data_IF_296480121191
#
_entry.id   IF_296480121191
#
_cell.length_a   1.000
_cell.length_b   1.000
_cell.length_c   1.000
_cell.angle_alpha   90.00
_cell.angle_beta   90.00
_cell.angle_gamma   90.00
#
_symmetry.space_group_name_H-M   'P 1'
#
loop_
_entity.id
_entity.type
_entity.pdbx_description
1 polymer ?
#
# COMPACT_ATOMS: atom_id res chain seq x y z
N UNK A 1 37.46 22.70 34.58
CA UNK A 1 38.05 21.60 34.22
C UNK A 1 38.63 20.75 35.56
N UNK A 2 38.26 19.48 35.29
CA UNK A 2 38.34 18.24 36.39
C UNK A 2 36.64 17.64 36.26
N UNK A 3 36.80 16.08 35.99
CA UNK A 3 37.84 15.24 36.65
C UNK A 3 37.36 13.49 35.55
N UNK A 4 38.49 12.98 35.25
CA UNK A 4 38.02 11.95 34.76
C UNK A 4 37.84 10.98 35.76
N UNK A 5 37.14 9.93 35.31
CA UNK A 5 36.66 8.71 36.67
C UNK A 5 36.62 7.61 34.84
N UNK A 6 37.53 6.98 34.53
CA UNK A 6 37.56 5.49 34.83
C UNK A 6 36.78 4.33 34.70
N UNK A 7 36.93 3.83 32.95
CA UNK A 7 36.45 2.84 32.61
C UNK A 7 36.74 1.44 32.91
N UNK A 8 35.74 0.92 33.77
CA UNK A 8 36.09 -0.43 35.06
C UNK A 8 36.09 -1.79 33.27
N UNK A 9 37.08 -2.26 33.33
CA UNK A 9 37.25 -3.39 32.77
C UNK A 9 36.82 -4.98 33.05
N UNK A 10 37.00 -5.93 32.45
CA UNK A 10 36.81 -7.10 32.74
C UNK A 10 35.34 -7.46 32.14
N UNK A 11 35.62 -8.86 31.39
CA UNK A 11 36.46 -10.13 30.90
C UNK A 11 36.37 -10.49 29.89
N UNK A 12 37.86 -11.38 28.79
CA UNK A 12 38.17 -12.13 28.23
C UNK A 12 37.44 -13.58 28.70
N UNK A 13 37.04 -14.11 27.24
CA UNK A 13 36.77 -15.35 26.97
C UNK A 13 36.70 -15.74 25.61
N UNK A 14 38.10 -16.69 25.20
CA UNK A 14 38.69 -17.06 24.27
C UNK A 14 38.57 -18.77 24.51
N UNK A 15 38.03 -19.13 24.09
CA UNK A 15 38.10 -20.76 23.72
C UNK A 15 37.37 -20.94 22.08
N UNK A 16 38.30 -21.51 21.00
CA UNK A 16 39.36 -22.46 21.07
C UNK A 16 38.69 -23.41 20.27
N UNK A 17 39.14 -23.74 18.87
CA UNK A 17 38.50 -24.53 17.69
C UNK A 17 37.71 -26.00 18.13
N UNK A 18 37.26 -26.29 16.98
CA UNK A 18 37.33 -27.82 16.50
C UNK A 18 35.85 -28.18 15.38
N UNK A 19 36.53 -28.29 14.04
CA UNK A 19 36.40 -29.21 12.97
C UNK A 19 35.25 -28.81 12.81
N UNK A 20 35.46 -28.83 11.36
CA UNK A 20 34.05 -29.23 10.17
C UNK A 20 34.43 -30.92 10.29
N UNK A 21 33.75 -32.02 9.78
CA UNK A 21 33.62 -33.08 9.30
C UNK A 21 32.01 -33.32 9.83
N UNK A 22 31.32 -33.69 8.47
CA UNK A 22 30.77 -34.02 7.54
C UNK A 22 29.85 -35.25 7.25
N UNK A 23 28.27 -34.70 6.95
CA UNK A 23 27.62 -35.73 6.32
C UNK A 23 26.61 -36.08 7.35
N UNK A 24 25.26 -35.61 7.18
CA UNK A 24 24.30 -36.12 6.66
C UNK A 24 22.56 -35.54 7.13
N UNK A 25 21.81 -35.21 5.61
CA UNK A 25 20.76 -35.17 5.44
C UNK A 25 19.61 -34.65 6.85
N UNK A 26 20.22 -33.21 7.01
CA UNK A 26 18.37 -32.55 6.95
C UNK A 26 18.72 -30.63 6.44
N UNK A 27 18.65 -30.62 5.26
CA UNK A 27 18.00 -28.88 4.47
C UNK A 27 16.81 -29.17 5.46
N UNK A 28 16.87 -28.17 6.09
CA UNK A 28 16.11 -27.23 6.86
C UNK A 28 14.95 -26.75 6.14
N UNK A 29 13.59 -27.24 6.26
CA UNK A 29 12.79 -26.76 5.37
C UNK A 29 12.71 -25.64 5.06
N UNK A 30 12.84 -25.05 3.80
CA UNK A 30 12.03 -23.94 3.27
C UNK A 30 10.83 -24.03 3.62
N UNK A 31 10.60 -23.35 4.51
CA UNK A 31 9.32 -22.63 5.16
C UNK A 31 9.51 -21.57 4.53
N UNK A 32 8.81 -21.52 3.25
CA UNK A 32 8.20 -20.21 2.36
C UNK A 32 7.67 -20.00 3.72
N UNK A 33 7.62 -19.12 4.25
CA UNK A 33 5.98 -18.19 5.08
C UNK A 33 5.84 -17.60 3.70
N UNK A 34 4.57 -18.53 3.14
CA UNK A 34 3.43 -17.88 2.68
C UNK A 34 3.28 -16.65 3.48
N UNK A 35 3.34 -15.29 3.51
CA UNK A 35 3.12 -14.49 4.26
C UNK A 35 0.86 -15.08 4.10
N UNK A 36 0.82 -15.82 5.07
CA UNK A 36 -0.32 -15.64 5.31
C UNK A 36 -1.05 -14.61 5.46
N UNK A 37 -1.74 -13.99 4.84
CA UNK A 37 -3.04 -12.19 5.05
C UNK A 37 -2.67 -12.37 6.20
N UNK A 38 -2.04 -11.80 6.30
CA UNK A 38 -2.21 -11.01 8.17
C UNK A 38 -3.58 -9.75 7.75
N UNK A 39 -4.38 -10.50 8.26
CA UNK A 39 -5.84 -10.19 8.04
C UNK A 39 -5.57 -8.47 8.61
N UNK A 40 -6.04 -7.68 7.62
CA UNK A 40 -5.99 -5.88 7.61
C UNK A 40 -6.77 -5.54 8.83
N UNK A 41 -6.37 -4.24 9.24
CA UNK A 41 -7.19 -3.38 9.84
C UNK A 41 -8.50 -3.08 9.00
N UNK A 42 -9.59 -3.66 9.86
CA UNK A 42 -10.82 -3.39 9.06
C UNK A 42 -11.27 -1.78 8.83
N UNK A 43 -11.70 -1.08 7.75
CA UNK A 43 -11.75 -0.02 7.53
C UNK A 43 -13.49 -0.10 6.98
N UNK A 44 -14.33 1.16 7.32
CA UNK A 44 -15.61 1.03 6.87
C UNK A 44 -15.61 2.89 6.83
N UNK A 45 -16.18 3.04 5.68
CA UNK A 45 -16.91 4.30 5.51
C UNK A 45 -17.95 4.11 4.86
N UNK A 46 -18.81 5.68 4.80
CA UNK A 46 -20.13 5.65 4.60
C UNK A 46 -21.36 4.66 4.87
N UNK A 47 -20.84 4.88 6.30
CA UNK A 47 -22.18 4.07 7.43
C UNK A 47 -22.11 2.71 7.19
N UNK A 48 -21.00 1.91 6.43
CA UNK A 48 -20.71 0.72 6.57
C UNK A 48 -20.98 0.00 4.51
N UNK A 49 -21.67 1.55 4.13
CA UNK A 49 -21.55 0.99 2.74
C UNK A 49 -20.14 0.53 2.06
N UNK A 50 -19.02 0.78 2.45
CA UNK A 50 -18.30 0.77 1.77
C UNK A 50 -17.06 0.23 3.11
N UNK A 51 -16.38 -0.90 2.82
CA UNK A 51 -15.34 -1.12 3.74
C UNK A 51 -14.49 -2.05 2.89
N UNK A 52 -13.08 -1.97 3.57
CA UNK A 52 -11.73 -2.66 3.17
C UNK A 52 -10.70 -2.70 4.36
N UNK A 53 -9.60 -3.63 3.81
CA UNK A 53 -9.03 -3.97 4.69
C UNK A 53 -7.32 -3.47 4.92
N UNK A 54 -6.96 -2.77 5.74
CA UNK A 54 -5.34 -1.80 5.36
C UNK A 54 -4.69 -3.00 6.08
N UNK A 55 -3.37 -2.73 5.39
CA UNK A 55 -1.98 -3.74 6.30
C UNK A 55 -2.03 -2.85 7.93
N UNK A 56 -1.52 -3.23 9.10
CA UNK A 56 -1.25 -3.68 10.30
C UNK A 56 -0.28 -2.07 10.55
N UNK A 57 0.64 -1.97 9.48
CA UNK A 57 1.30 -0.86 10.00
C UNK A 57 0.95 0.68 9.09
N UNK A 58 0.06 0.57 8.35
CA UNK A 58 -0.91 1.76 8.26
C UNK A 58 -2.17 2.52 8.96
N UNK A 59 -1.98 3.47 9.48
CA UNK A 59 -2.72 4.13 10.64
C UNK A 59 -3.50 5.46 9.82
N UNK A 60 -4.70 5.77 10.16
CA UNK A 60 -5.49 7.16 9.86
C UNK A 60 -4.88 8.21 10.19
N UNK A 61 -4.81 8.74 9.01
CA UNK A 61 -4.63 10.50 9.05
C UNK A 61 -5.57 11.63 8.54
N UNK A 62 -7.01 11.13 8.49
CA UNK A 62 -7.89 12.31 7.84
C UNK A 62 -7.99 13.10 9.55
N UNK A 63 -7.63 14.28 9.33
CA UNK A 63 -7.50 15.20 9.55
C UNK A 63 -6.54 16.07 10.38
N UNK A 64 -4.98 14.88 10.29
CA UNK A 64 -3.85 15.61 10.44
C UNK A 64 -3.20 16.45 9.01
N UNK A 65 -4.06 16.62 8.05
CA UNK A 65 -3.45 16.52 6.78
C UNK A 65 -4.16 18.17 5.85
N UNK A 66 -4.90 18.65 7.54
CA UNK A 66 -5.79 19.84 7.12
C UNK A 66 -6.99 20.26 7.76
N UNK A 67 -7.80 21.11 7.14
CA UNK A 67 -9.38 21.25 7.18
C UNK A 67 -9.87 19.76 6.24
N UNK A 68 -10.35 18.68 7.32
CA UNK A 68 -10.68 17.59 6.81
C UNK A 68 -12.09 18.26 5.52
N UNK A 69 -11.83 17.88 4.31
CA UNK A 69 -13.39 17.61 3.58
C UNK A 69 -13.84 16.52 4.14
N UNK A 70 -15.08 16.04 4.41
CA UNK A 70 -16.11 15.13 5.62
C UNK A 70 -15.78 13.90 4.35
N UNK A 71 -15.28 13.52 3.20
CA UNK A 71 -15.44 12.93 1.90
C UNK A 71 -13.67 12.45 1.67
N UNK A 72 -13.06 12.84 2.44
CA UNK A 72 -11.98 12.24 2.13
C UNK A 72 -11.01 11.90 3.19
N UNK A 73 -10.52 10.09 3.01
CA UNK A 73 -9.45 9.77 4.26
C UNK A 73 -8.94 9.41 3.47
N UNK A 74 -7.98 9.34 4.59
CA UNK A 74 -6.20 9.33 4.40
C UNK A 74 -5.88 8.35 5.37
N UNK A 75 -4.88 7.00 4.58
CA UNK A 75 -4.32 6.49 5.66
C UNK A 75 -2.89 6.31 5.46
N UNK A 76 -2.20 6.24 6.13
CA UNK A 76 -0.48 6.18 6.02
C UNK A 76 -0.06 5.16 6.69
N UNK A 77 1.59 4.68 6.37
CA UNK A 77 2.58 4.75 7.09
C UNK A 77 2.81 5.12 7.95
N UNK A 78 3.90 5.20 8.94
CA UNK A 78 4.79 6.04 9.54
C UNK A 78 5.84 6.94 9.40
N UNK A 79 5.96 6.34 7.82
CA UNK A 79 7.06 7.46 7.04
C UNK A 79 5.95 8.06 5.83
N UNK A 80 4.78 7.68 5.60
CA UNK A 80 4.39 8.33 4.60
C UNK A 80 4.41 7.60 3.10
N UNK A 81 5.28 6.58 2.62
CA UNK A 81 5.69 6.20 1.30
C UNK A 81 4.44 4.98 1.46
N UNK A 82 3.80 4.42 2.04
CA UNK A 82 2.23 3.75 1.73
C UNK A 82 1.57 4.27 1.94
N UNK A 83 0.51 4.91 1.24
CA UNK A 83 -0.82 5.74 1.70
C UNK A 83 -1.95 4.70 0.75
N UNK A 84 -3.00 4.86 1.62
CA UNK A 84 -4.23 4.29 0.98
C UNK A 84 -5.00 5.88 1.15
N UNK A 85 -5.35 6.70 0.15
CA UNK A 85 -6.65 7.84 0.44
C UNK A 85 -7.97 7.20 -0.74
N UNK A 86 -8.90 7.94 -0.07
CA UNK A 86 -10.36 7.61 -0.04
C UNK A 86 -10.93 8.16 -0.49
N UNK A 87 -11.50 9.06 -1.44
CA UNK A 87 -12.01 10.29 -1.78
C UNK A 87 -13.38 9.64 -2.04
N UNK A 88 -14.66 10.35 -1.45
CA UNK A 88 -16.23 10.03 -1.71
C UNK A 88 -16.77 11.55 -2.91
N UNK A 89 -16.58 11.90 -4.09
CA UNK A 89 -17.32 12.31 -4.76
C UNK A 89 -18.64 12.61 -5.08
N UNK A 90 -19.37 13.62 -5.49
CA UNK A 90 -20.61 13.93 -6.46
C UNK A 90 -20.37 12.59 -7.43
N UNK A 91 -21.90 12.02 -7.80
CA UNK A 91 -21.92 11.07 -8.83
C UNK A 91 -21.64 11.88 -10.01
N UNK A 92 -21.21 11.11 -11.13
CA UNK A 92 -20.95 11.78 -12.68
C UNK A 92 -21.76 10.87 -13.57
N UNK A 93 -22.13 11.53 -14.60
CA UNK A 93 -23.02 11.15 -15.81
C UNK A 93 -21.50 10.12 -16.90
N UNK A 94 -20.18 10.56 -16.38
CA UNK A 94 -19.11 10.17 -17.42
C UNK A 94 -19.09 8.36 -16.89
N UNK A 95 -18.78 7.72 -17.92
CA UNK A 95 -18.43 6.12 -17.40
C UNK A 95 -17.15 6.10 -16.60
N UNK A 96 -17.14 5.28 -15.87
CA UNK A 96 -15.91 4.97 -15.36
C UNK A 96 -14.37 4.63 -16.38
N UNK A 97 -14.31 4.26 -17.37
CA UNK A 97 -13.54 4.01 -18.28
C UNK A 97 -12.87 4.99 -18.78
N UNK A 98 -13.54 6.29 -18.67
CA UNK A 98 -13.77 7.50 -19.71
C UNK A 98 -12.87 8.67 -18.46
N UNK A 99 -13.19 8.13 -17.11
CA UNK A 99 -12.92 8.92 -16.51
C UNK A 99 -11.25 8.68 -15.84
N UNK A 100 -10.98 7.51 -15.56
CA UNK A 100 -9.87 6.51 -15.42
C UNK A 100 -8.54 6.96 -16.74
N UNK A 101 -9.53 7.08 -17.96
CA UNK A 101 -8.34 7.16 -19.42
C UNK A 101 -8.02 8.70 -18.81
N UNK A 102 -8.84 9.67 -18.57
CA UNK A 102 -8.82 11.03 -18.11
C UNK A 102 -7.65 11.44 -17.24
N UNK A 103 -7.70 10.21 -15.96
CA UNK A 103 -6.92 10.54 -14.61
C UNK A 103 -5.18 9.80 -15.79
N UNK A 104 -5.67 8.99 -16.54
CA UNK A 104 -4.03 8.64 -17.02
C UNK A 104 -3.84 9.86 -17.76
N UNK A 105 -4.24 10.06 -18.75
CA UNK A 105 -3.97 11.79 -19.52
C UNK A 105 -3.33 12.69 -18.32
N UNK A 106 -4.03 13.22 -17.38
CA UNK A 106 -3.49 13.43 -16.08
C UNK A 106 -1.98 13.30 -15.45
N UNK A 107 -2.19 12.34 -15.12
CA UNK A 107 -0.50 11.75 -14.63
C UNK A 107 0.28 11.88 -15.36
N UNK A 108 0.04 11.50 -16.61
CA UNK A 108 1.03 11.57 -18.05
C UNK A 108 1.78 12.91 -17.93
N UNK A 109 1.08 13.71 -18.15
CA UNK A 109 1.02 15.34 -18.44
C UNK A 109 1.91 15.55 -17.36
N UNK A 110 1.78 15.06 -15.71
CA UNK A 110 2.84 15.72 -14.67
C UNK A 110 3.97 14.73 -14.25
N UNK A 111 4.39 13.09 -14.98
CA UNK A 111 5.14 12.42 -15.06
C UNK A 111 5.36 12.02 -17.23
N UNK A 112 5.98 12.67 -17.52
CA UNK A 112 5.79 11.88 -19.04
C UNK A 112 7.03 10.75 -18.58
N UNK A 113 7.43 10.08 -17.50
CA UNK A 113 7.81 8.49 -17.62
C UNK A 113 6.71 8.09 -17.11
N UNK A 114 5.76 8.21 -17.25
CA UNK A 114 4.45 7.43 -16.54
C UNK A 114 4.52 6.02 -17.31
N UNK A 115 4.73 4.79 -16.68
CA UNK A 115 4.76 3.16 -17.01
C UNK A 115 3.03 3.10 -16.25
N UNK A 116 2.06 2.91 -17.29
CA UNK A 116 0.65 2.13 -17.33
C UNK A 116 0.54 0.62 -17.11
N UNK A 117 0.88 0.06 -16.07
CA UNK A 117 0.51 -1.18 -15.94
C UNK A 117 -0.85 -1.99 -16.21
N UNK A 118 -2.05 -1.96 -15.89
CA UNK A 118 -2.87 -1.90 -15.88
C UNK A 118 -4.19 -0.74 -16.56
N UNK A 119 -5.08 -0.37 -16.92
CA UNK A 119 -6.43 0.19 -16.98
C UNK A 119 -7.56 -0.62 -17.62
N UNK A 120 -8.05 -1.48 -16.59
CA UNK A 120 -9.42 -2.71 -16.79
C UNK A 120 -10.57 -2.04 -15.90
N UNK A 121 -11.46 -2.69 -16.68
CA UNK A 121 -13.05 -3.17 -15.87
C UNK A 121 -11.97 -4.36 -14.48
N UNK A 122 -12.69 -4.00 -13.39
CA UNK A 122 -12.71 -5.66 -12.73
C UNK A 122 -14.32 -5.35 -11.87
N UNK A 123 -14.12 -6.52 -11.45
CA UNK A 123 -16.10 -6.96 -10.67
C UNK A 123 -14.89 -7.36 -9.23
N UNK A 124 -15.88 -6.56 -8.28
CA UNK A 124 -15.65 -6.97 -6.43
C UNK A 124 -17.34 -7.15 -5.89
N UNK A 125 -17.45 -8.51 -5.82
CA UNK A 125 -18.69 -8.72 -5.01
C UNK A 125 -19.97 -8.42 -5.74
N UNK A 126 -19.74 -8.56 -7.28
CA UNK A 126 -20.77 -8.24 -7.84
C UNK A 126 -21.22 -6.42 -8.39
N UNK A 127 -20.08 -5.63 -7.84
CA UNK A 127 -19.60 -4.37 -8.07
C UNK A 127 -18.63 -3.98 -9.31
N UNK A 128 -19.09 -3.38 -10.41
CA UNK A 128 -17.86 -2.97 -11.36
C UNK A 128 -17.67 -1.93 -11.26
N UNK A 129 -16.17 -1.84 -11.41
CA UNK A 129 -15.54 -0.69 -10.79
C UNK A 129 -14.27 -0.57 -11.82
N UNK A 130 -13.51 0.42 -11.67
CA UNK A 130 -12.77 0.47 -12.65
C UNK A 130 -11.15 1.29 -12.36
N UNK A 131 -10.00 -0.07 -12.65
CA UNK A 131 -8.87 -0.04 -11.94
C UNK A 131 -7.92 0.80 -12.72
N UNK A 132 -6.54 1.47 -12.40
CA UNK A 132 -5.53 2.24 -13.31
C UNK A 132 -4.42 1.89 -12.15
N UNK A 133 -3.30 0.76 -12.54
CA UNK A 133 -2.26 1.06 -12.14
C UNK A 133 -1.10 1.48 -12.82
N UNK A 134 -0.66 2.26 -12.38
CA UNK A 134 1.04 2.79 -12.61
C UNK A 134 2.05 2.72 -12.30
N UNK A 135 3.28 2.73 -12.55
CA UNK A 135 4.64 3.20 -11.99
C UNK A 135 4.48 4.59 -12.35
N UNK A 136 4.40 5.73 -10.96
CA UNK A 136 4.65 7.27 -11.14
C UNK A 136 6.40 7.19 -10.83
N UNK A 137 7.39 7.56 -11.41
CA UNK A 137 8.72 8.96 -11.02
C UNK A 137 8.36 10.13 -10.80
N UNK A 138 8.90 10.33 -9.30
CA UNK A 138 8.66 12.01 -9.32
C UNK A 138 10.00 12.14 -8.06
N UNK A 139 10.85 12.86 -8.57
CA UNK A 139 12.14 13.78 -7.62
C UNK A 139 13.12 12.24 -7.36
N UNK A 140 13.45 11.38 -8.24
CA UNK A 140 13.86 10.24 -8.22
C UNK A 140 13.35 8.86 -7.76
N UNK A 141 12.29 9.45 -7.05
CA UNK A 141 11.53 7.93 -6.36
C UNK A 141 10.53 7.43 -7.15
N UNK A 142 10.46 5.99 -7.61
CA UNK A 142 9.43 5.51 -7.81
C UNK A 142 8.50 4.98 -6.71
N UNK A 143 7.32 5.54 -6.97
CA UNK A 143 6.24 4.35 -6.23
C UNK A 143 5.28 3.78 -7.78
N UNK A 144 4.27 2.79 -7.22
CA UNK A 144 3.58 1.84 -7.85
C UNK A 144 2.13 2.55 -7.34
N UNK A 145 1.10 2.99 -8.17
CA UNK A 145 0.07 3.39 -7.72
C UNK A 145 -0.69 2.74 -8.41
N UNK A 146 -2.47 2.64 -7.26
CA UNK A 146 -3.23 1.88 -8.13
C UNK A 146 -4.69 3.00 -7.81
N UNK A 147 -5.38 3.02 -8.82
CA UNK A 147 -6.73 4.34 -8.51
C UNK A 147 -7.52 3.33 -9.27
N UNK A 148 -8.75 3.36 -8.09
CA UNK A 148 -9.82 2.59 -7.95
C UNK A 148 -11.13 3.60 -8.61
N UNK A 149 -11.99 3.49 -9.15
CA UNK A 149 -12.58 4.47 -9.34
C UNK A 149 -14.19 3.12 -9.27
N UNK A 150 -15.26 3.58 -8.44
CA UNK A 150 -16.72 3.02 -8.26
C UNK A 150 -17.56 3.64 -8.29
N UNK A 151 -19.05 3.33 -8.81
CA UNK A 151 -19.96 4.02 -8.08
C UNK A 151 -21.28 3.50 -7.28
N UNK A 152 -21.39 4.12 -5.78
CA UNK A 152 -21.57 3.89 -4.58
C UNK A 152 -22.43 4.72 -4.19
N UNK A 153 -23.84 4.23 -3.73
CA UNK A 153 -25.19 5.02 -3.70
C UNK A 153 -24.93 6.21 -3.89
N UNK A 154 -25.43 6.86 -5.93
CA UNK A 154 -25.00 7.38 -6.17
C UNK A 154 -24.18 8.83 -5.94
N UNK A 155 -22.63 7.97 -5.52
CA UNK A 155 -21.21 8.91 -5.06
C UNK A 155 -20.02 8.37 -6.31
N UNK A 156 -19.37 8.94 -6.56
CA UNK A 156 -18.13 8.81 -7.08
C UNK A 156 -16.87 8.11 -5.60
N UNK A 157 -16.74 6.81 -5.90
CA UNK A 157 -15.67 6.59 -4.85
C UNK A 157 -14.34 6.75 -5.91
N UNK A 158 -13.34 7.08 -5.37
CA UNK A 158 -12.20 7.08 -5.65
C UNK A 158 -11.20 6.70 -4.42
N UNK A 159 -10.22 5.74 -4.50
CA UNK A 159 -9.71 5.15 -3.61
C UNK A 159 -8.24 4.88 -4.87
N UNK A 160 -7.55 5.64 -4.03
CA UNK A 160 -5.80 5.52 -4.87
C UNK A 160 -4.72 5.18 -3.47
N UNK A 161 -4.25 4.33 -4.18
CA UNK A 161 -2.98 3.63 -3.01
C UNK A 161 -1.62 3.83 -3.84
N UNK A 162 -1.12 3.81 -2.50
CA UNK A 162 -0.07 4.51 -3.24
C UNK A 162 1.24 3.58 -2.31
N UNK A 163 2.11 2.62 -3.39
CA UNK A 163 3.07 1.88 -2.47
C UNK A 163 4.61 2.15 -3.19
N UNK A 164 5.91 1.88 -2.10
CA UNK A 164 6.82 1.94 -2.79
C UNK A 164 7.52 0.91 -3.75
N UNK A 165 8.08 1.58 -4.77
CA UNK A 165 8.30 0.39 -6.59
C UNK A 165 9.09 0.07 -6.46
N UNK A 166 10.54 -0.37 -4.92
CA UNK A 166 11.85 -0.81 -5.27
C UNK A 166 11.54 -2.61 -5.65
N UNK A 167 10.64 -2.98 -5.33
CA UNK A 167 9.98 -4.36 -5.98
C UNK A 167 8.34 -4.04 -5.97
N UNK A 168 8.37 -4.03 -7.93
CA UNK A 168 7.18 -3.69 -8.35
C UNK A 168 6.18 -5.00 -8.44
N UNK A 169 6.67 -6.03 -8.16
CA UNK A 169 5.87 -7.30 -7.88
C UNK A 169 5.16 -7.38 -6.63
N UNK A 170 5.95 -6.98 -5.29
CA UNK A 170 5.62 -6.92 -4.05
C UNK A 170 4.68 -5.74 -3.96
N UNK A 171 4.95 -4.45 -4.47
CA UNK A 171 3.73 -3.75 -4.40
C UNK A 171 2.68 -3.42 -5.33
N UNK A 172 2.61 -4.57 -6.41
CA UNK A 172 1.54 -4.62 -6.69
C UNK A 172 0.24 -6.08 -6.11
N UNK A 173 1.27 -6.64 -5.39
CA UNK A 173 0.64 -7.72 -5.11
C UNK A 173 0.04 -7.33 -3.64
N UNK A 174 0.37 -6.25 -2.98
CA UNK A 174 0.13 -5.69 -1.89
C UNK A 174 -0.86 -4.87 -2.17
N UNK A 175 -1.11 -3.84 -3.26
CA UNK A 175 -1.97 -3.22 -3.45
C UNK A 175 -3.40 -4.04 -3.94
N UNK A 176 -3.27 -4.84 -4.30
CA UNK A 176 -4.57 -6.21 -4.58
C UNK A 176 -5.09 -7.22 -3.67
N UNK A 177 -4.47 -7.00 -2.56
CA UNK A 177 -4.25 -7.69 -1.47
C UNK A 177 -5.20 -6.75 -0.65
N UNK A 178 -5.60 -5.41 -0.50
CA UNK A 178 -6.45 -4.35 -0.32
C UNK A 178 -7.50 -4.20 -0.96
N UNK A 179 -7.32 -4.17 -2.46
CA UNK A 179 -8.40 -4.06 -3.51
C UNK A 179 -9.44 -5.20 -3.40
N UNK A 180 -8.70 -6.68 -3.09
CA UNK A 180 -9.53 -8.11 -3.12
C UNK A 180 -10.65 -7.78 -1.50
N UNK A 181 -9.75 -7.20 -0.59
CA UNK A 181 -10.61 -7.15 0.55
C UNK A 181 -12.37 -6.19 0.41
N UNK A 182 -12.08 -4.89 -0.78
CA UNK A 182 -13.60 -4.31 -0.64
C UNK A 182 -14.47 -5.17 -0.71
N UNK A 183 -15.38 -4.54 -0.34
CA UNK A 183 -17.05 -4.63 -0.36
C UNK A 183 -18.16 -3.60 -0.08
N UNK A 184 -18.68 -3.89 -1.04
CA UNK A 184 -19.53 -2.58 -1.07
C UNK A 184 -21.26 -3.47 -0.79
N UNK A 185 -22.03 -2.49 -0.44
CA UNK A 185 -22.91 -2.97 0.39
C UNK A 185 -24.47 -1.70 -0.31
#
# INVERSE_FOLDING_TARGET
MGNLVKYVGIGLLVLGLAACDNSDSKTAKTDAAAESSAAGQPVSLLDGKISFALPADMTDQSGKLGTQANNMHVYSDATGQKAVIVIVGDNTPDDLAALTKRLEEQQRARDPQLQVVTNKSIEIKGHTLQQLDSIISAKGQTAYSSVILGKVDNQLLTMQITLPADNQQLAQTAAENIINTITIK
#
